data_IF_047022958042
#
_entry.id   IF_047022958042
#
_cell.length_a   1.000
_cell.length_b   1.000
_cell.length_c   1.000
_cell.angle_alpha   90.00
_cell.angle_beta   90.00
_cell.angle_gamma   90.00
#
_symmetry.space_group_name_H-M   'P 1'
#
loop_
_entity.id
_entity.type
_entity.pdbx_description
1 polymer ?
#
# COMPACT_ATOMS: atom_id res chain seq x y z
N UNK A 1 -8.78 -6.50 19.99
CA UNK A 1 -9.01 -5.89 18.44
C UNK A 1 -8.49 -6.99 17.98
N UNK A 2 -9.63 -6.98 16.71
CA UNK A 2 -9.56 -7.90 15.21
C UNK A 2 -8.88 -6.49 14.20
N UNK A 3 -8.15 -6.71 13.55
CA UNK A 3 -7.49 -5.86 12.58
C UNK A 3 -7.42 -6.45 11.47
N UNK A 4 -8.21 -6.32 10.64
CA UNK A 4 -8.29 -7.23 9.36
C UNK A 4 -7.66 -6.44 8.26
N UNK A 5 -6.06 -7.10 7.72
CA UNK A 5 -5.41 -6.69 6.38
C UNK A 5 -6.42 -6.09 5.60
N UNK A 6 -6.65 -5.22 4.72
CA UNK A 6 -7.32 -4.60 3.76
C UNK A 6 -6.45 -4.78 2.28
N UNK A 7 -5.35 -4.16 2.12
CA UNK A 7 -4.87 -4.50 1.02
C UNK A 7 -4.13 -6.10 1.17
N UNK A 8 -4.74 -7.06 0.69
CA UNK A 8 -4.34 -8.53 1.32
C UNK A 8 -2.89 -9.25 0.64
N UNK A 9 -2.90 -8.06 -0.55
CA UNK A 9 -2.10 -8.96 -1.42
C UNK A 9 -0.95 -7.32 -1.04
N UNK A 10 -0.31 -6.86 -0.93
CA UNK A 10 0.12 -5.27 -1.01
C UNK A 10 0.11 -4.78 -2.24
N UNK A 11 -0.37 -4.66 -2.59
CA UNK A 11 -0.73 -4.70 -4.65
C UNK A 11 -0.25 -2.86 -4.40
N UNK A 12 -0.72 -2.15 -3.74
CA UNK A 12 -0.80 -0.77 -3.46
C UNK A 12 -0.35 -0.45 -2.64
N UNK A 13 -1.07 -0.22 -1.16
CA UNK A 13 -0.58 0.01 -0.02
C UNK A 13 0.78 -0.05 0.57
N UNK A 14 1.75 -0.16 0.94
CA UNK A 14 3.14 0.18 1.54
C UNK A 14 2.44 -0.38 2.98
N UNK A 15 3.56 -1.32 3.55
CA UNK A 15 3.40 -2.14 4.64
C UNK A 15 2.64 -0.85 5.71
N UNK A 16 3.25 0.22 5.87
CA UNK A 16 2.40 1.24 6.83
C UNK A 16 1.43 1.58 6.71
N UNK A 17 1.10 2.40 5.03
CA UNK A 17 -0.47 2.79 5.21
C UNK A 17 -1.34 1.48 5.34
N UNK A 18 -0.97 0.25 4.85
CA UNK A 18 -1.87 -0.60 4.83
C UNK A 18 -2.08 -1.11 6.43
N UNK A 19 -1.24 -0.96 7.32
CA UNK A 19 -1.35 -1.38 8.52
C UNK A 19 -2.36 0.12 9.45
N UNK A 20 -1.74 1.22 8.85
CA UNK A 20 -2.82 2.41 9.23
C UNK A 20 -4.42 1.99 8.49
N UNK A 21 -3.97 1.97 7.79
CA UNK A 21 -6.13 1.72 6.96
C UNK A 21 -6.57 0.71 7.48
N UNK A 22 -5.74 -1.19 7.81
CA UNK A 22 -6.42 -1.47 8.55
C UNK A 22 -6.80 -0.74 10.05
N UNK A 23 -6.48 -0.26 10.37
CA UNK A 23 -6.19 -0.15 12.28
C UNK A 23 -7.30 0.94 12.21
N UNK A 24 -7.36 2.15 11.51
CA UNK A 24 -8.64 3.01 11.23
C UNK A 24 -10.04 2.45 10.85
N UNK A 25 -10.14 1.21 9.93
CA UNK A 25 -11.10 0.44 9.75
C UNK A 25 -11.38 -0.39 10.75
N UNK A 26 -10.82 -0.80 11.43
CA UNK A 26 -10.93 -1.21 12.67
C UNK A 26 -11.54 -0.74 14.16
N UNK A 27 -10.97 0.91 13.84
CA UNK A 27 -12.37 1.67 14.62
C UNK A 27 -13.86 1.94 13.62
N UNK A 28 -14.02 1.80 12.63
CA UNK A 28 -14.97 2.43 12.27
C UNK A 28 -15.47 3.16 11.54
N UNK A 29 -14.16 3.60 11.55
CA UNK A 29 -13.58 5.43 10.03
C UNK A 29 -14.25 4.98 9.03
N UNK A 30 -14.65 5.82 8.17
CA UNK A 30 -15.20 5.69 6.73
C UNK A 30 -13.85 5.69 5.83
N UNK A 31 -12.61 4.60 5.85
CA UNK A 31 -11.86 4.87 5.38
C UNK A 31 -11.54 4.78 3.55
N UNK A 32 -12.14 4.38 3.16
CA UNK A 32 -12.71 4.01 2.03
C UNK A 32 -12.37 5.12 0.70
N UNK A 33 -13.09 6.64 1.88
CA UNK A 33 -13.33 8.17 1.63
C UNK A 33 -11.78 8.38 1.11
N UNK A 34 -10.64 7.85 1.72
CA UNK A 34 -9.05 7.93 1.60
C UNK A 34 -9.07 7.68 0.14
N UNK A 35 -9.74 6.66 -0.75
CA UNK A 35 -8.99 6.08 -2.14
C UNK A 35 -9.94 6.87 -2.81
N UNK A 36 -10.40 8.31 -2.82
CA UNK A 36 -10.70 8.98 -3.81
C UNK A 36 -10.03 9.00 -4.92
N UNK A 37 -8.67 9.39 -4.70
CA UNK A 37 -7.92 9.29 -5.66
C UNK A 37 -6.58 8.09 -5.76
N UNK A 38 -7.10 7.30 -5.37
CA UNK A 38 -5.99 5.82 -5.92
C UNK A 38 -6.09 5.53 -7.14
N UNK A 39 -7.01 5.79 -7.98
CA UNK A 39 -6.69 5.38 -9.56
C UNK A 39 -5.51 6.36 -10.31
N UNK A 40 -4.16 5.73 -10.28
CA UNK A 40 -3.32 6.34 -10.62
C UNK A 40 -2.80 6.80 -11.49
N UNK A 41 -2.20 7.75 -12.48
CA UNK A 41 -2.00 7.84 -13.51
C UNK A 41 -0.85 6.91 -14.15
N UNK A 42 -1.27 6.13 -15.17
CA UNK A 42 -0.23 5.19 -15.62
C UNK A 42 1.29 5.55 -15.88
N UNK A 43 1.31 6.36 -16.92
CA UNK A 43 2.83 6.44 -17.11
C UNK A 43 3.49 7.14 -15.42
N UNK A 44 2.74 8.12 -14.57
CA UNK A 44 3.60 8.17 -13.70
C UNK A 44 3.91 6.70 -12.85
N UNK A 45 3.07 5.59 -12.85
CA UNK A 45 3.43 4.56 -12.17
C UNK A 45 4.59 3.76 -12.81
N UNK A 46 4.53 3.71 -14.26
CA UNK A 46 5.71 3.66 -15.15
C UNK A 46 7.06 3.83 -15.15
N UNK A 47 6.59 5.21 -14.89
CA UNK A 47 8.19 5.98 -14.76
C UNK A 47 8.63 6.15 -12.84
N UNK A 48 7.95 5.95 -12.20
CA UNK A 48 8.48 5.77 -10.91
C UNK A 48 9.24 4.10 -10.74
N UNK A 49 7.87 3.15 -11.36
CA UNK A 49 8.22 1.52 -10.97
C UNK A 49 9.64 1.47 -11.85
N UNK A 50 8.60 1.29 -13.20
CA UNK A 50 10.10 0.36 -14.02
C UNK A 50 11.15 1.64 -14.47
N UNK A 51 11.08 2.54 -15.20
CA UNK A 51 12.56 3.57 -15.43
C UNK A 51 12.88 3.76 -14.03
N UNK A 52 12.57 4.28 -13.09
CA UNK A 52 13.26 4.30 -11.69
C UNK A 52 13.71 3.06 -11.15
N UNK A 53 12.86 2.03 -11.26
CA UNK A 53 13.85 0.39 -10.68
C UNK A 53 12.97 0.64 -8.73
N UNK A 54 11.70 1.73 -8.63
CA UNK A 54 11.55 1.85 -7.62
C UNK A 54 10.51 0.58 -7.07
N UNK A 55 10.87 -0.05 -5.93
CA UNK A 55 9.86 -1.45 -5.53
C UNK A 55 8.72 -0.81 -5.24
N UNK A 56 7.44 -2.11 -5.60
CA UNK A 56 6.22 -1.57 -5.32
C UNK A 56 6.11 -1.04 -3.90
N UNK A 57 6.36 -1.85 -2.77
CA UNK A 57 6.49 -1.26 -1.56
C UNK A 57 6.91 -0.03 -1.00
N UNK A 58 8.07 0.75 -1.87
CA UNK A 58 8.21 1.97 -1.72
C UNK A 58 7.66 2.95 -2.71
N UNK A 59 6.82 2.52 -3.65
CA UNK A 59 6.11 3.45 -4.54
C UNK A 59 5.42 4.67 -3.56
N UNK A 60 5.35 5.78 -3.76
CA UNK A 60 4.95 6.49 -2.70
C UNK A 60 3.16 7.14 -3.10
N UNK A 61 1.93 6.25 -2.67
CA UNK A 61 0.54 6.21 -3.09
C UNK A 61 0.22 8.26 -2.38
N UNK A 62 -0.54 8.28 -3.78
CA UNK A 62 -1.41 9.87 -3.12
C UNK A 62 -2.41 9.81 -2.48
N UNK A 63 -2.70 8.57 -1.87
CA UNK A 63 -3.32 7.98 -1.29
C UNK A 63 -3.11 8.57 0.81
N UNK A 64 -4.45 8.51 1.27
CA UNK A 64 -3.98 9.01 2.73
C UNK A 64 -3.07 10.11 3.40
N UNK A 65 -2.93 11.20 2.76
CA UNK A 65 -2.21 12.71 3.61
C UNK A 65 -2.66 12.68 4.53
N UNK A 66 -2.05 13.58 5.55
CA UNK A 66 -2.51 13.69 6.93
C UNK A 66 -3.71 14.69 7.03
N UNK A 67 -3.37 15.49 5.81
CA UNK A 67 -4.61 16.48 5.87
C UNK A 67 -6.68 15.56 5.31
N UNK A 68 -6.19 14.96 4.92
CA UNK A 68 -7.41 13.80 4.94
C UNK A 68 -7.41 12.52 5.86
N UNK A 69 -6.59 12.80 6.86
CA UNK A 69 -6.85 11.53 7.91
C UNK A 69 -7.57 12.70 8.65
N UNK A 70 -7.53 13.95 8.92
CA UNK A 70 -7.96 14.97 9.57
C UNK A 70 -9.74 15.26 9.33
N UNK A 71 -9.70 15.04 7.86
CA UNK A 71 -11.15 15.40 7.65
C UNK A 71 -12.14 14.17 8.19
N UNK A 72 -11.31 12.89 8.49
CA UNK A 72 -11.79 11.76 9.20
C UNK A 72 -12.11 12.22 10.54
N UNK A 73 -11.55 13.14 11.24
CA UNK A 73 -11.47 13.45 12.78
C UNK A 73 -10.37 12.93 13.16
N UNK A 74 -9.17 12.63 12.46
CA UNK A 74 -8.24 11.68 12.77
C UNK A 74 -6.98 12.97 13.30
N UNK A 75 -6.34 12.70 14.08
CA UNK A 75 -5.07 13.62 14.33
C UNK A 75 -4.15 13.11 14.52
N UNK A 76 -3.05 13.27 13.88
CA UNK A 76 -1.84 12.48 13.76
C UNK A 76 -0.67 12.76 14.75
N UNK A 77 -0.43 12.50 15.88
CA UNK A 77 0.70 12.96 16.51
C UNK A 77 2.14 11.72 16.37
N UNK A 78 2.94 12.74 16.13
CA UNK A 78 4.42 12.16 15.91
C UNK A 78 5.51 12.43 17.64
N UNK A 79 5.82 11.01 17.92
CA UNK A 79 6.91 11.55 19.11
C UNK A 79 8.42 10.83 19.09
N UNK A 80 9.32 11.70 19.18
CA UNK A 80 10.41 11.28 18.83
C UNK A 80 11.10 9.86 19.78
N UNK A 81 11.59 9.10 18.85
CA UNK A 81 12.15 7.85 19.40
C UNK A 81 13.64 7.70 19.03
N UNK A 82 14.65 8.99 19.68
CA UNK A 82 15.63 9.08 19.46
C UNK A 82 16.94 7.53 20.20
N UNK A 83 15.75 6.89 20.74
CA UNK A 83 16.57 5.91 22.15
C UNK A 83 15.61 4.98 22.05
N UNK A 84 15.70 3.40 22.61
CA UNK A 84 15.30 3.02 23.16
C UNK A 84 14.25 3.24 24.39
N UNK A 85 14.95 3.82 25.48
CA UNK A 85 14.80 3.91 26.66
C UNK A 85 13.31 4.92 26.57
N UNK A 86 13.46 5.66 25.51
CA UNK A 86 12.15 7.01 25.82
C UNK A 86 11.19 6.25 25.02
N UNK A 87 11.37 5.13 24.02
CA UNK A 87 10.29 4.29 23.46
C UNK A 87 9.92 3.34 24.86
N UNK A 88 10.82 2.73 25.75
CA UNK A 88 10.36 1.89 26.76
C UNK A 88 9.64 2.65 27.64
N UNK A 89 9.78 3.49 27.85
CA UNK A 89 8.67 4.48 29.22
C UNK A 89 7.62 4.83 28.54
N UNK A 90 7.48 5.40 27.37
CA UNK A 90 6.09 6.29 26.69
C UNK A 90 5.54 5.47 26.22
N UNK A 91 5.67 3.78 25.45
CA UNK A 91 4.61 3.01 24.70
C UNK A 91 4.03 2.48 25.72
N UNK A 92 4.21 1.72 27.11
CA UNK A 92 3.31 1.61 28.14
C UNK A 92 2.00 2.51 28.07
N UNK A 93 2.59 3.77 28.62
CA UNK A 93 1.97 4.62 28.95
C UNK A 93 0.80 5.07 27.51
N UNK A 94 1.19 5.07 26.41
CA UNK A 94 -0.08 5.06 24.82
C UNK A 94 -0.35 3.72 24.47
N UNK A 95 -0.45 2.70 25.24
CA UNK A 95 -1.25 1.45 25.18
C UNK A 95 -1.80 1.43 25.67
N UNK A 96 -1.71 1.73 27.21
CA UNK A 96 -2.81 2.22 28.42
C UNK A 96 -3.86 2.96 28.25
N UNK A 97 -3.79 4.04 26.99
CA UNK A 97 -4.36 4.91 26.78
C UNK A 97 -5.54 4.27 25.78
N UNK A 98 -5.33 2.95 25.29
CA UNK A 98 -6.01 2.37 24.11
C UNK A 98 -5.78 2.68 22.69
N UNK A 99 -4.48 3.03 22.73
CA UNK A 99 -3.93 3.57 21.12
C UNK A 99 -3.13 2.43 20.82
N UNK A 100 -3.01 2.38 19.64
CA UNK A 100 -2.09 1.21 18.76
C UNK A 100 -0.47 2.21 18.32
N UNK A 101 0.44 2.10 18.59
CA UNK A 101 1.71 2.88 18.55
C UNK A 101 2.36 2.00 17.15
N UNK A 102 2.64 2.90 16.32
CA UNK A 102 3.54 2.47 15.49
C UNK A 102 4.60 3.26 15.10
N UNK A 103 5.35 2.20 15.70
CA UNK A 103 6.94 2.40 15.56
C UNK A 103 7.58 1.61 14.08
N UNK A 104 8.88 2.37 13.75
CA UNK A 104 9.72 2.20 12.70
C UNK A 104 11.26 1.50 13.50
N UNK A 105 11.45 0.60 12.49
CA UNK A 105 13.14 -0.05 12.81
C UNK A 105 13.42 -0.96 12.17
N UNK A 106 14.74 -1.37 12.64
CA UNK A 106 15.55 -2.61 11.44
C UNK A 106 14.77 -4.29 11.61
N UNK A 107 14.28 -4.74 10.51
CA UNK A 107 13.50 -5.79 10.04
C UNK A 107 14.39 -7.34 10.44
N UNK A 108 15.75 -7.04 10.21
CA UNK A 108 16.85 -7.78 10.46
C UNK A 108 16.81 -8.40 11.96
N UNK A 109 16.06 -7.98 12.92
CA UNK A 109 16.29 -8.47 14.18
C UNK A 109 14.27 -9.51 14.72
N UNK A 110 13.58 -8.97 13.64
CA UNK A 110 12.25 -10.12 13.75
C UNK A 110 12.41 -11.45 13.03
N UNK A 111 12.54 -12.03 14.30
CA UNK A 111 12.65 -13.37 13.68
C UNK A 111 11.59 -14.13 13.00
N UNK A 112 10.19 -13.47 13.07
CA UNK A 112 9.50 -14.29 13.10
C UNK A 112 8.72 -13.41 11.65
N UNK A 113 9.74 -12.54 11.03
CA UNK A 113 10.09 -12.32 9.65
C UNK A 113 11.43 -13.08 8.52
N UNK A 114 10.71 -14.21 8.28
CA UNK A 114 12.10 -15.23 7.99
C UNK A 114 12.99 -14.89 7.03
N UNK A 115 12.16 -13.98 5.70
CA UNK A 115 12.69 -13.24 4.87
C UNK A 115 13.89 -12.35 4.90
N UNK A 116 13.58 -11.74 5.97
CA UNK A 116 14.19 -10.10 6.69
C UNK A 116 15.61 -10.99 7.31
N UNK A 117 14.94 -11.34 8.71
CA UNK A 117 15.68 -12.14 9.53
C UNK A 117 17.20 -12.34 9.43
N UNK A 118 17.95 -11.60 10.04
CA UNK A 118 19.49 -11.63 9.66
C UNK A 118 19.87 -11.66 7.97
N UNK A 119 18.98 -11.52 7.07
CA UNK A 119 19.30 -11.50 5.73
C UNK A 119 19.49 -9.94 5.39
N UNK A 120 18.21 -9.45 5.53
CA UNK A 120 18.63 -8.06 4.76
C UNK A 120 18.35 -6.55 6.12
N UNK A 121 19.26 -5.70 5.87
CA UNK A 121 19.06 -4.52 6.80
C UNK A 121 18.09 -3.84 6.27
N UNK A 122 16.57 -4.00 6.12
CA UNK A 122 15.49 -3.26 5.38
C UNK A 122 14.51 -2.20 7.03
N UNK A 123 14.48 -1.04 6.71
CA UNK A 123 13.57 -0.56 7.49
C UNK A 123 12.08 -1.24 7.34
N UNK A 124 11.49 -1.21 8.35
CA UNK A 124 10.38 -1.73 8.40
C UNK A 124 9.04 -1.11 9.87
N UNK A 125 8.06 -1.31 9.63
CA UNK A 125 7.09 -0.87 10.64
C UNK A 125 6.24 -1.80 11.54
N UNK A 126 6.34 -1.83 12.59
CA UNK A 126 5.44 -2.24 13.68
C UNK A 126 4.42 -1.82 14.56
N UNK A 127 3.42 -2.20 14.39
CA UNK A 127 2.15 -1.35 15.47
C UNK A 127 2.24 -2.18 16.71
N UNK A 128 2.29 -1.49 17.94
CA UNK A 128 2.53 -2.05 19.15
C UNK A 128 1.00 -1.63 19.73
N UNK A 129 0.32 -2.44 20.23
CA UNK A 129 -1.09 -2.92 21.01
C UNK A 129 -1.08 -3.19 22.39
N UNK A 130 0.11 -4.21 22.95
CA UNK A 130 -0.44 -4.26 24.34
C UNK A 130 0.68 -4.89 25.01
N UNK A 131 1.62 -4.60 26.01
CA UNK A 131 2.65 -5.25 26.81
C UNK A 131 2.24 -6.23 27.69
N UNK A 132 3.64 -6.87 28.55
CA UNK A 132 2.97 -7.60 29.62
C UNK A 132 4.43 -7.39 30.35
N UNK A 133 4.49 -7.31 31.83
CA UNK A 133 5.49 -7.17 32.58
C UNK A 133 5.93 -8.69 32.70
N UNK A 134 7.58 -8.90 32.57
CA UNK A 134 8.24 -9.97 33.62
C UNK A 134 9.52 -9.58 34.00
N UNK A 135 9.95 -10.78 34.66
CA UNK A 135 11.16 -10.47 35.37
C UNK A 135 12.63 -9.92 34.61
N UNK A 136 12.54 -10.58 33.31
CA UNK A 136 13.52 -10.23 32.60
C UNK A 136 12.96 -9.02 31.74
N UNK A 137 12.07 -8.32 31.61
CA UNK A 137 11.60 -6.89 31.02
C UNK A 137 10.29 -7.37 30.77
N UNK A 138 9.97 -6.06 29.79
CA UNK A 138 8.92 -6.36 28.65
C UNK A 138 8.95 -7.03 27.77
N UNK A 139 7.34 -7.98 27.23
CA UNK A 139 6.87 -8.26 25.94
C UNK A 139 5.96 -7.55 25.62
N UNK A 140 6.40 -7.00 24.48
CA UNK A 140 5.83 -6.55 23.59
C UNK A 140 4.65 -7.01 22.49
N UNK A 141 3.34 -6.83 22.55
CA UNK A 141 2.49 -7.58 21.49
C UNK A 141 2.14 -6.52 20.51
N UNK A 142 2.73 -7.12 19.39
CA UNK A 142 2.43 -6.51 18.21
C UNK A 142 1.16 -7.41 16.69
N UNK A 143 1.11 -6.95 15.77
CA UNK A 143 0.83 -7.54 15.40
C UNK A 143 1.27 -6.63 13.46
N UNK A 144 1.67 -7.66 12.47
CA UNK A 144 2.23 -7.94 11.78
C UNK A 144 2.07 -8.75 10.60
N UNK A 145 2.36 -8.20 9.20
CA UNK A 145 2.05 -9.61 8.27
C UNK A 145 3.12 -10.49 8.40
N UNK A 146 2.72 -11.78 7.79
CA UNK A 146 3.72 -12.78 7.53
C UNK A 146 4.28 -12.80 6.04
N UNK A 147 5.37 -12.76 6.21
CA UNK A 147 6.09 -13.07 4.25
C UNK A 147 7.27 -14.01 4.87
N UNK A 148 6.68 -14.99 5.00
CA UNK A 148 7.92 -16.21 5.30
C UNK A 148 8.14 -17.44 4.28
N UNK A 149 7.77 -17.29 2.95
CA UNK A 149 8.17 -17.99 1.56
C UNK A 149 6.71 -18.74 1.55
N UNK A 150 6.18 -19.24 2.50
CA UNK A 150 4.87 -20.00 2.90
C UNK A 150 3.80 -19.29 2.85
N UNK A 151 3.70 -18.54 3.86
CA UNK A 151 2.61 -17.03 3.83
C UNK A 151 2.61 -16.17 3.26
N UNK A 152 1.80 -15.96 2.23
CA UNK A 152 1.81 -14.66 1.54
C UNK A 152 1.33 -13.52 2.19
N UNK A 153 1.43 -12.85 3.02
CA UNK A 153 1.34 -11.30 3.94
C UNK A 153 -0.39 -11.85 3.94
N UNK A 154 -0.73 -12.58 3.80
CA UNK A 154 -2.84 -12.00 3.30
C UNK A 154 -3.59 -11.63 5.04
N UNK A 155 -3.08 -12.00 5.93
CA UNK A 155 -3.17 -11.73 7.31
C UNK A 155 -2.21 -11.24 7.70
N UNK A 156 -2.65 -10.10 9.33
CA UNK A 156 -1.86 -9.58 10.36
C UNK A 156 -2.48 -10.72 11.19
N UNK A 157 -0.88 -11.38 11.64
CA UNK A 157 -0.75 -12.16 12.70
C UNK A 157 -0.12 -11.38 14.11
N UNK A 158 -0.44 -11.91 15.19
CA UNK A 158 -0.13 -11.58 16.14
C UNK A 158 0.95 -12.09 17.01
N UNK A 159 2.37 -10.97 16.95
CA UNK A 159 3.90 -11.67 18.00
C UNK A 159 4.23 -10.80 19.32
N UNK A 160 4.48 -11.66 19.92
CA UNK A 160 5.63 -11.40 21.51
C UNK A 160 6.69 -11.05 21.02
N UNK A 161 7.29 -9.82 21.31
CA UNK A 161 8.57 -9.71 20.89
C UNK A 161 9.31 -8.86 22.14
N UNK A 162 10.21 -9.36 22.85
CA UNK A 162 10.72 -9.48 23.63
C UNK A 162 11.63 -7.74 23.74
N UNK A 163 11.95 -7.53 25.43
CA UNK A 163 12.28 -6.48 25.45
C UNK A 163 13.74 -5.81 24.93
N UNK A 164 14.27 -7.30 24.57
CA UNK A 164 16.01 -7.55 23.90
C UNK A 164 15.71 -7.01 22.35
N UNK A 165 14.57 -7.64 21.87
CA UNK A 165 14.08 -7.55 20.66
C UNK A 165 13.92 -6.47 19.84
N UNK A 166 12.58 -5.63 20.92
CA UNK A 166 12.47 -4.62 20.32
C UNK A 166 13.33 -3.07 20.91
N UNK A 167 14.26 -3.38 21.41
CA UNK A 167 15.55 -2.58 21.76
C UNK A 167 16.46 -2.46 20.94
N UNK A 168 16.87 -3.66 19.93
CA UNK A 168 17.68 -3.82 19.09
C UNK A 168 16.50 -3.44 17.93
N UNK A 169 15.56 -3.71 17.50
CA UNK A 169 14.99 -3.48 16.30
C UNK A 169 14.75 -1.76 16.28
N UNK A 170 14.57 -0.71 17.50
CA UNK A 170 14.76 0.35 17.64
C UNK A 170 15.98 1.38 17.31
N UNK A 171 17.09 0.57 17.76
CA UNK A 171 18.24 1.11 17.78
C UNK A 171 19.06 0.75 16.69
N UNK A 172 18.98 -0.05 16.10
CA UNK A 172 19.33 0.03 14.87
C UNK A 172 18.79 0.12 14.01
N UNK A 173 19.49 1.19 13.21
CA UNK A 173 18.79 1.64 11.46
C UNK A 173 19.20 0.89 10.64
N UNK A 174 18.02 0.24 9.82
CA UNK A 174 17.79 -0.43 8.71
C UNK A 174 18.95 0.72 8.24
N UNK A 175 19.67 0.71 6.95
CA UNK A 175 20.61 0.52 5.88
C UNK A 175 19.46 1.44 4.45
N UNK A 176 18.73 -0.04 4.11
CA UNK A 176 17.96 0.40 3.11
C UNK A 176 16.28 0.50 3.75
N UNK A 177 15.86 1.12 2.41
CA UNK A 177 14.31 1.81 2.33
C UNK A 177 14.01 2.98 2.34
N UNK A 178 13.36 3.26 1.16
CA UNK A 178 13.75 4.98 0.43
C UNK A 178 12.19 5.14 1.70
N UNK A 179 12.02 4.83 2.54
CA UNK A 179 11.77 5.59 3.88
C UNK A 179 12.04 6.79 4.25
N UNK A 180 10.65 7.50 3.70
CA UNK A 180 11.16 8.83 4.27
C UNK A 180 11.53 9.31 5.49
N UNK A 181 12.94 9.67 5.59
CA UNK A 181 14.19 9.61 6.41
C UNK A 181 13.87 10.54 7.85
N UNK A 182 12.45 10.82 7.61
CA UNK A 182 11.95 11.91 8.80
C UNK A 182 11.02 11.08 9.10
N UNK A 183 10.54 10.16 9.20
CA UNK A 183 9.58 9.64 9.98
C UNK A 183 10.39 8.16 10.98
N UNK A 184 11.15 7.24 10.66
CA UNK A 184 12.20 6.50 11.14
C UNK A 184 12.59 6.89 12.54
N UNK A 185 12.43 8.24 13.23
CA UNK A 185 13.05 8.25 14.38
C UNK A 185 12.01 8.97 14.96
N UNK A 186 10.46 8.24 14.57
CA UNK A 186 9.45 8.90 15.26
C UNK A 186 8.16 7.77 15.67
N UNK A 187 7.47 7.50 16.97
CA UNK A 187 6.45 6.49 17.25
C UNK A 187 5.27 7.70 16.41
N UNK A 188 4.46 7.10 16.08
CA UNK A 188 3.22 7.48 15.68
C UNK A 188 2.18 7.23 16.38
N UNK A 189 0.82 8.00 16.61
CA UNK A 189 0.05 7.44 17.18
C UNK A 189 -0.85 8.40 16.88
N UNK A 190 -2.56 7.85 16.64
CA UNK A 190 -3.67 8.45 15.91
C UNK A 190 -5.07 8.89 17.20
N UNK A 191 -4.89 10.19 17.45
CA UNK A 191 -6.28 10.71 18.16
C UNK A 191 -7.66 10.69 17.19
N UNK A 192 -8.59 10.26 17.79
CA UNK A 192 -10.14 10.69 17.51
C UNK A 192 -10.86 11.38 18.06
N UNK A 193 -10.34 12.80 17.32
CA UNK A 193 -11.29 13.68 17.51
C UNK A 193 -12.93 13.35 17.12
N UNK A 194 -14.35 14.09 17.75
CA UNK A 194 -15.28 14.23 17.34
C UNK A 194 -15.24 14.10 15.87
N UNK A 195 -15.54 12.70 15.11
CA UNK A 195 -15.85 12.28 13.81
C UNK A 195 -17.30 13.09 13.59
N UNK A 196 -17.80 14.13 11.91
CA UNK A 196 -18.65 14.54 11.48
C UNK A 196 -18.71 13.66 9.81
N UNK A 197 -19.08 12.49 9.91
CA UNK A 197 -19.21 11.99 8.92
C UNK A 197 -19.39 12.53 7.97
N UNK A 198 -20.69 13.37 7.73
CA UNK A 198 -21.43 13.89 6.74
C UNK A 198 -20.32 15.17 6.32
N UNK A 199 -20.15 15.67 7.31
CA UNK A 199 -19.32 16.49 6.87
C UNK A 199 -17.54 16.22 6.03
N UNK A 200 -17.53 14.90 6.31
CA UNK A 200 -15.89 14.15 5.82
C UNK A 200 -16.82 14.03 4.41
N UNK A 201 -17.81 13.16 4.15
CA UNK A 201 -18.23 12.48 2.76
C UNK A 201 -18.09 13.87 1.97
N UNK A 202 -18.77 15.56 2.44
CA UNK A 202 -19.03 16.73 1.78
C UNK A 202 -17.85 16.95 1.52
N UNK A 203 -16.82 17.17 2.09
CA UNK A 203 -15.03 17.17 2.10
C UNK A 203 -15.19 16.44 0.81
N UNK A 204 -14.61 14.98 0.84
CA UNK A 204 -14.27 13.93 0.23
C UNK A 204 -14.58 14.42 -1.46
N UNK A 205 -16.35 14.75 -1.27
CA UNK A 205 -17.00 15.29 -2.65
C UNK A 205 -16.25 15.79 -3.36
N UNK A 206 -15.82 17.05 -2.38
CA UNK A 206 -15.19 17.93 -3.30
C UNK A 206 -13.65 17.60 -4.10
N UNK A 207 -13.07 17.03 -3.04
CA UNK A 207 -11.52 16.31 -3.26
C UNK A 207 -11.51 15.46 -4.13
N UNK A 208 -12.66 15.00 -4.30
CA UNK A 208 -12.78 13.74 -5.71
C UNK A 208 -13.07 14.54 -6.70
N UNK A 209 -14.02 15.58 -6.83
CA UNK A 209 -14.34 16.56 -7.98
C UNK A 209 -13.68 17.27 -8.70
N UNK A 210 -12.44 17.74 -7.65
CA UNK A 210 -11.33 18.30 -7.89
C UNK A 210 -9.93 17.20 -8.47
N UNK A 211 -10.05 16.29 -7.69
CA UNK A 211 -8.98 15.40 -8.55
C UNK A 211 -9.68 14.65 -10.09
N UNK A 212 -10.79 14.63 -10.28
CA UNK A 212 -11.76 14.00 -11.24
C UNK A 212 -10.94 15.30 -12.66
N UNK A 213 -11.01 16.72 -12.28
CA UNK A 213 -11.38 17.33 -12.77
C UNK A 213 -9.47 18.14 -13.55
N UNK A 214 -8.65 17.33 -12.55
CA UNK A 214 -7.33 17.09 -13.18
C UNK A 214 -6.74 16.11 -13.68
N UNK A 215 -7.75 14.87 -13.36
CA UNK A 215 -7.02 13.82 -13.71
C UNK A 215 -6.77 12.94 -15.35
N UNK A 216 -6.16 12.86 -16.15
CA UNK A 216 -5.97 12.68 -17.45
C UNK A 216 -5.00 11.39 -17.49
N UNK A 217 -5.17 10.56 -18.57
CA UNK A 217 -4.47 9.33 -18.49
C UNK A 217 -4.29 9.04 -19.90
N UNK A 218 -3.54 8.66 -21.13
CA UNK A 218 -3.12 8.26 -22.31
C UNK A 218 -3.10 6.79 -22.41
N UNK A 219 -3.03 6.20 -21.15
CA UNK A 219 -2.56 4.87 -21.36
C UNK A 219 -2.02 4.06 -21.69
N UNK A 220 -0.55 4.68 -22.20
CA UNK A 220 0.55 4.40 -23.38
C UNK A 220 1.32 3.62 -22.71
N UNK A 221 1.27 3.02 -21.21
CA UNK A 221 1.86 2.22 -20.69
C UNK A 221 1.08 0.95 -21.23
N UNK A 222 0.23 0.72 -21.41
CA UNK A 222 -0.55 -1.00 -22.07
C UNK A 222 0.28 -0.96 -23.28
N UNK A 223 0.68 0.08 -24.57
CA UNK A 223 1.35 0.07 -25.92
C UNK A 223 2.77 -0.44 -25.34
N UNK A 224 3.39 -0.26 -24.67
CA UNK A 224 4.99 -0.29 -24.06
C UNK A 224 5.19 -1.63 -23.77
N UNK A 225 4.23 -2.52 -22.50
CA UNK A 225 4.52 -3.82 -21.91
C UNK A 225 5.07 -4.33 -22.97
N UNK A 226 4.51 -4.73 -24.30
CA UNK A 226 5.21 -6.15 -25.19
C UNK A 226 6.01 -5.82 -25.63
N UNK A 227 6.54 -4.64 -25.96
CA UNK A 227 7.59 -4.28 -26.64
C UNK A 227 8.96 -4.33 -25.05
N UNK A 228 8.86 -3.97 -24.33
CA UNK A 228 9.46 -4.49 -22.88
C UNK A 228 10.18 -5.58 -22.56
N UNK A 229 8.69 -6.40 -23.17
CA UNK A 229 9.21 -7.94 -22.56
C UNK A 229 10.06 -8.42 -23.93
N UNK A 230 9.95 -7.95 -24.80
CA UNK A 230 11.31 -8.45 -26.27
C UNK A 230 12.11 -7.99 -26.53
N UNK A 231 12.55 -6.86 -26.01
CA UNK A 231 13.69 -5.98 -26.41
C UNK A 231 14.86 -6.49 -25.17
N UNK A 232 15.58 -7.24 -25.47
CA UNK A 232 16.83 -7.88 -24.98
C UNK A 232 17.73 -6.76 -24.62
N UNK A 233 17.96 -5.65 -25.20
CA UNK A 233 18.93 -4.55 -24.45
C UNK A 233 18.27 -3.87 -23.73
N UNK A 234 16.90 -3.87 -23.69
CA UNK A 234 16.06 -3.35 -22.23
C UNK A 234 16.51 -4.54 -21.16
N UNK A 235 16.09 -6.03 -21.02
CA UNK A 235 16.19 -7.04 -20.24
C UNK A 235 17.63 -6.91 -19.43
N UNK A 236 18.86 -6.74 -20.62
CA UNK A 236 20.52 -6.85 -20.32
C UNK A 236 20.52 -5.57 -19.46
N UNK A 237 19.61 -4.68 -19.57
CA UNK A 237 19.99 -3.62 -18.58
C UNK A 237 19.69 -3.74 -16.99
N UNK A 238 19.13 -4.77 -17.04
CA UNK A 238 19.09 -5.30 -15.43
C UNK A 238 20.25 -6.55 -15.35
N UNK A 239 19.87 -6.39 -13.51
CA UNK A 239 21.28 -7.14 -13.07
C UNK A 239 21.47 -8.54 -13.70
N UNK A 240 20.26 -9.27 -13.82
CA UNK A 240 19.58 -10.58 -14.15
C UNK A 240 17.93 -10.56 -15.05
N UNK A 241 17.94 -11.31 -15.27
CA UNK A 241 16.33 -11.65 -16.32
C UNK A 241 15.18 -11.12 -14.84
N UNK A 242 15.82 -11.91 -13.56
CA UNK A 242 14.62 -12.45 -12.57
C UNK A 242 14.47 -10.70 -11.93
N UNK A 243 15.33 -10.14 -11.83
CA UNK A 243 15.20 -8.51 -11.50
C UNK A 243 14.17 -7.91 -12.49
N UNK A 244 14.42 -7.94 -14.12
CA UNK A 244 13.71 -7.65 -14.79
C UNK A 244 11.83 -7.88 -15.01
N UNK A 245 11.88 -9.28 -14.62
CA UNK A 245 10.53 -9.69 -14.59
C UNK A 245 10.21 -9.22 -13.45
N UNK A 246 10.68 -9.23 -12.44
CA UNK A 246 10.01 -8.54 -10.97
C UNK A 246 9.70 -7.03 -11.07
N UNK A 247 10.25 -6.17 -11.76
CA UNK A 247 10.53 -4.88 -11.81
C UNK A 247 8.90 -4.74 -12.72
N UNK A 248 8.36 -5.59 -14.05
CA UNK A 248 7.57 -5.70 -14.70
C UNK A 248 6.09 -6.07 -13.92
N UNK A 249 6.45 -7.34 -12.85
CA UNK A 249 5.52 -7.61 -12.14
C UNK A 249 5.16 -6.65 -11.11
N UNK A 250 5.78 -5.59 -10.86
CA UNK A 250 5.49 -4.48 -9.61
C UNK A 250 4.92 -3.55 -10.30
N UNK A 251 4.98 -3.09 -11.64
CA UNK A 251 4.45 -2.29 -12.08
C UNK A 251 2.90 -2.28 -12.54
N UNK A 252 2.99 -4.03 -12.69
CA UNK A 252 1.57 -4.17 -13.36
C UNK A 252 0.47 -4.74 -12.25
N UNK A 253 1.40 -4.80 -10.63
CA UNK A 253 0.72 -5.02 -9.39
C UNK A 253 0.12 -3.58 -9.25
N UNK A 254 1.07 -2.89 -8.47
CA UNK A 254 0.35 -1.45 -8.74
C UNK A 254 -0.71 -0.91 -9.22
N UNK A 255 -0.73 -1.11 -10.93
CA UNK A 255 -1.52 -0.15 -11.63
C UNK A 255 -3.02 -1.42 -10.87
N UNK A 256 -2.69 -3.03 -11.12
CA UNK A 256 -4.07 -3.60 -9.87
C UNK A 256 -4.50 -3.23 -8.78
N UNK A 257 -3.75 -2.81 -8.04
CA UNK A 257 -4.06 -2.22 -6.92
C UNK A 257 -4.50 -1.20 -6.47
N UNK A 258 -3.82 -0.25 -7.09
CA UNK A 258 -4.05 1.40 -7.34
C UNK A 258 -6.09 1.19 -8.10
N UNK A 259 -6.15 0.47 -8.90
CA UNK A 259 -7.72 0.71 -9.57
C UNK A 259 -8.51 -0.28 -8.19
N UNK A 260 -7.95 -1.52 -7.75
CA UNK A 260 -9.39 -2.27 -7.29
C UNK A 260 -9.44 -0.94 -5.70
N UNK A 261 -8.30 -0.16 -5.07
CA UNK A 261 -8.66 0.52 -4.09
C UNK A 261 -9.50 1.88 -4.44
N UNK A 262 -9.85 2.04 -5.95
CA UNK A 262 -10.17 2.99 -6.59
C UNK A 262 -12.21 2.57 -6.48
N UNK A 263 -12.06 0.81 -6.85
CA UNK A 263 -13.17 0.48 -6.74
C UNK A 263 -13.61 0.39 -5.02
N UNK A 264 -13.57 0.10 -4.34
CA UNK A 264 -14.02 0.25 -3.03
C UNK A 264 -14.05 1.68 -3.30
N UNK A 265 -13.51 2.78 -3.00
CA UNK A 265 -14.22 4.02 -3.05
C UNK A 265 -15.53 4.48 -3.57
N UNK A 266 -15.79 3.80 -5.34
CA UNK A 266 -16.63 3.65 -5.49
C UNK A 266 -17.77 2.81 -5.04
N UNK A 267 -17.61 1.84 -5.11
CA UNK A 267 -18.81 0.98 -3.94
C UNK A 267 -18.93 1.61 -2.76
N UNK A 268 -18.02 2.45 -1.99
CA UNK A 268 -18.76 3.05 -0.49
C UNK A 268 -19.29 3.89 -0.95
N UNK A 269 -19.43 5.04 -1.90
CA UNK A 269 -19.93 6.50 -2.15
C UNK A 269 -21.42 5.97 -3.14
N UNK A 270 -21.14 5.39 -3.86
CA UNK A 270 -22.40 4.72 -4.65
C UNK A 270 -22.21 3.40 -5.34
N UNK A 271 -22.72 2.13 -4.36
CA UNK A 271 -22.58 0.64 -4.31
C UNK A 271 -23.66 0.52 -5.35
N UNK A 272 -24.57 1.59 -6.00
CA UNK A 272 -25.39 1.32 -7.50
C UNK A 272 -24.83 1.93 -8.61
N UNK A 273 -23.37 2.10 -8.80
CA UNK A 273 -23.19 2.86 -10.06
C UNK A 273 -22.78 1.97 -11.31
N UNK A 274 -23.13 2.32 -12.13
CA UNK A 274 -22.35 1.23 -13.49
C UNK A 274 -21.38 0.81 -13.73
N UNK A 275 -20.41 2.45 -13.07
CA UNK A 275 -19.16 2.25 -13.06
C UNK A 275 -18.38 1.03 -12.75
N UNK A 276 -18.74 0.60 -11.51
CA UNK A 276 -18.04 -0.74 -10.65
C UNK A 276 -18.23 -1.99 -11.64
N UNK A 277 -19.21 -2.34 -12.21
CA UNK A 277 -18.68 -3.61 -13.16
C UNK A 277 -17.58 -3.13 -14.37
N UNK A 278 -17.84 -2.09 -14.77
CA UNK A 278 -16.53 -1.73 -15.70
C UNK A 278 -15.46 -1.75 -15.21
N UNK A 279 -14.98 -1.20 -14.27
CA UNK A 279 -13.75 -0.93 -13.29
C UNK A 279 -13.41 -2.52 -12.68
N UNK A 280 -14.00 -3.55 -12.14
CA UNK A 280 -13.74 -4.63 -12.18
C UNK A 280 -13.28 -5.31 -13.37
N UNK A 281 -14.27 -5.01 -14.63
CA UNK A 281 -13.78 -5.81 -15.95
C UNK A 281 -12.09 -4.98 -16.22
N UNK A 282 -11.90 -3.91 -15.82
CA UNK A 282 -10.62 -3.19 -16.20
C UNK A 282 -9.68 -4.00 -15.28
N UNK A 283 -10.09 -4.10 -13.91
CA UNK A 283 -9.05 -5.11 -13.27
C UNK A 283 -8.99 -6.16 -13.67
N UNK A 284 -9.79 -6.82 -14.29
CA UNK A 284 -9.46 -8.16 -14.56
C UNK A 284 -8.88 -8.39 -15.86
N UNK A 285 -8.98 -7.43 -16.67
CA UNK A 285 -8.02 -7.45 -18.08
C UNK A 285 -6.44 -7.27 -17.62
N UNK A 286 -6.08 -6.09 -16.74
CA UNK A 286 -4.38 -5.78 -16.65
C UNK A 286 -4.05 -6.82 -15.73
N UNK A 287 -5.02 -7.84 -14.83
CA UNK A 287 -4.96 -9.02 -14.13
C UNK A 287 -4.09 -10.03 -15.49
N UNK A 288 -4.94 -10.16 -16.34
CA UNK A 288 -4.69 -10.98 -17.74
C UNK A 288 -3.39 -10.57 -17.90
N UNK A 289 -2.83 -9.49 -18.34
CA UNK A 289 -1.61 -8.78 -18.75
C UNK A 289 -0.51 -9.39 -17.73
N UNK A 290 -0.82 -8.86 -16.45
CA UNK A 290 0.19 -9.50 -15.05
C UNK A 290 0.32 -10.97 -15.02
N UNK A 291 -0.48 -12.22 -15.64
CA UNK A 291 -0.81 -13.27 -15.48
C UNK A 291 -0.08 -13.83 -16.94
N UNK A 292 -0.31 -13.07 -17.93
CA UNK A 292 0.66 -13.82 -19.13
C UNK A 292 2.23 -13.05 -19.10
N UNK A 293 2.34 -12.29 -18.85
CA UNK A 293 4.24 -11.68 -18.12
C UNK A 293 4.67 -12.33 -16.89
N UNK A 294 3.90 -13.10 -15.97
CA UNK A 294 4.46 -14.08 -14.97
C UNK A 294 4.55 -15.17 -15.39
N UNK A 295 3.75 -15.84 -16.55
CA UNK A 295 4.31 -17.46 -17.36
C UNK A 295 5.09 -16.88 -18.11
N UNK A 296 5.90 -16.07 -18.37
CA UNK A 296 7.19 -15.19 -19.02
C UNK A 296 8.16 -15.97 -18.51
N UNK A 297 8.44 -15.06 -16.71
CA UNK A 297 9.06 -15.32 -16.11
C UNK A 297 9.60 -16.69 -15.53
N UNK A 298 8.40 -17.55 -15.71
CA UNK A 298 8.43 -19.55 -15.35
C UNK A 298 8.71 -20.16 -16.69
N UNK A 299 8.39 -19.61 -17.72
CA UNK A 299 8.54 -20.36 -18.92
C UNK A 299 10.07 -20.24 -19.87
N UNK A 300 10.09 -19.23 -19.66
CA UNK A 300 11.23 -18.31 -20.80
C UNK A 300 10.74 -17.83 -21.94
N UNK A 301 9.06 -18.44 -22.33
CA UNK A 301 8.51 -18.21 -23.53
C UNK A 301 7.51 -17.60 -23.60
N UNK A 302 8.19 -15.91 -24.14
CA UNK A 302 6.97 -15.24 -24.46
C UNK A 302 5.82 -15.47 -26.19
N UNK A 303 4.88 -15.55 -25.32
CA UNK A 303 3.54 -15.57 -26.24
C UNK A 303 3.11 -14.04 -26.88
N UNK A 304 3.84 -13.26 -27.51
CA UNK A 304 3.95 -11.87 -27.98
C UNK A 304 2.82 -11.30 -28.57
N UNK A 305 1.86 -12.55 -29.16
CA UNK A 305 0.48 -11.99 -29.49
C UNK A 305 -0.23 -12.02 -28.69
N UNK A 306 -0.22 -13.18 -28.20
CA UNK A 306 -1.65 -13.11 -26.51
C UNK A 306 -0.74 -11.84 -25.38
N UNK A 307 -0.05 -11.48 -25.17
CA UNK A 307 0.65 -10.13 -24.27
C UNK A 307 -0.07 -9.32 -24.97
N UNK A 308 0.15 -9.24 -26.23
CA UNK A 308 -0.43 -7.85 -27.07
C UNK A 308 -1.82 -7.68 -26.78
N UNK A 309 -2.35 -8.99 -27.31
CA UNK A 309 -3.93 -8.82 -27.63
C UNK A 309 -4.51 -8.63 -25.86
N UNK A 310 -3.62 -8.65 -24.76
CA UNK A 310 -4.47 -8.60 -23.47
C UNK A 310 -4.19 -7.49 -23.37
N UNK A 311 -3.19 -6.51 -23.42
CA UNK A 311 -2.97 -5.32 -23.30
C UNK A 311 -3.64 -4.70 -24.23
N UNK A 312 -3.79 -4.92 -25.59
CA UNK A 312 -4.53 -3.98 -25.89
C UNK A 312 -6.21 -3.52 -25.47
N UNK A 313 -6.55 -4.81 -24.95
CA UNK A 313 -7.57 -5.12 -24.08
C UNK A 313 -7.67 -4.43 -22.91
N UNK A 314 -6.94 -4.54 -22.09
CA UNK A 314 -6.94 -3.50 -20.96
C UNK A 314 -6.64 -2.35 -21.41
N UNK A 315 -5.63 -1.85 -22.22
CA UNK A 315 -6.10 -0.62 -22.66
C UNK A 315 -7.37 0.29 -22.84
N UNK A 316 -8.11 -0.59 -23.83
CA UNK A 316 -9.64 -0.49 -24.22
C UNK A 316 -10.55 -0.22 -23.41
N UNK A 317 -10.36 -1.38 -22.09
CA UNK A 317 -11.16 -0.82 -20.88
C UNK A 317 -10.65 0.12 -19.84
N UNK A 318 -9.61 0.28 -20.06
CA UNK A 318 -9.08 1.23 -18.72
C UNK A 318 -9.97 2.73 -19.81
N UNK A 319 -10.06 2.83 -21.17
CA UNK A 319 -10.46 4.15 -22.03
C UNK A 319 -11.75 4.28 -21.82
N UNK A 320 -12.70 3.17 -21.96
CA UNK A 320 -13.66 2.98 -21.70
C UNK A 320 -14.49 3.32 -20.32
N UNK A 321 -13.06 2.99 -19.02
CA UNK A 321 -13.99 3.27 -18.08
C UNK A 321 -13.35 4.90 -17.95
N UNK A 322 -12.62 4.91 -18.44
CA UNK A 322 -12.07 6.65 -18.18
C UNK A 322 -13.18 7.95 -18.69
N UNK A 323 -13.73 7.42 -19.93
CA UNK A 323 -14.64 8.04 -20.67
C UNK A 323 -16.15 8.20 -19.70
N UNK A 324 -16.50 6.55 -19.23
CA UNK A 324 -17.61 6.44 -18.50
C UNK A 324 -17.53 7.57 -17.08
N UNK A 325 -16.60 7.38 -16.69
CA UNK A 325 -16.18 8.23 -15.50
C UNK A 325 -16.10 9.77 -15.43
N UNK A 326 -15.74 10.51 -16.74
CA UNK A 326 -16.00 11.80 -17.43
C UNK A 326 -17.69 12.01 -17.65
N UNK A 327 -18.21 11.23 -17.86
CA UNK A 327 -19.36 11.52 -18.24
C UNK A 327 -20.39 11.47 -16.90
N UNK A 328 -20.06 10.84 -15.93
CA UNK A 328 -20.72 11.17 -14.80
C UNK A 328 -20.19 11.69 -14.23
N UNK A 329 -18.93 13.04 -14.31
CA UNK A 329 -18.64 13.99 -14.00
C UNK A 329 -19.41 15.21 -13.24
N UNK A 330 -20.82 15.06 -13.74
CA UNK A 330 -21.96 16.02 -13.61
C UNK A 330 -22.78 15.35 -12.48
N UNK A 331 -23.01 14.15 -12.79
CA UNK A 331 -23.74 13.25 -11.54
C UNK A 331 -23.09 12.93 -10.45
N UNK A 332 -23.92 13.37 -9.57
CA UNK A 332 -23.70 13.21 -7.80
C UNK A 332 -23.13 11.98 -7.35
N UNK A 333 -22.08 11.39 -7.36
CA UNK A 333 -21.33 10.50 -7.60
C UNK A 333 -21.17 9.53 -6.04
N UNK A 334 -22.59 10.88 -4.74
CA UNK A 334 -22.29 10.16 -3.44
C UNK A 334 -24.25 10.47 -3.47
N UNK A 335 -24.93 9.65 -3.53
CA UNK A 335 -26.10 8.88 -3.65
C UNK A 335 -26.46 8.96 -2.40
#
# INVERSE_FOLDING_TARGET
MDIVKIDKFDQYLNCRKNQIFSYLAAKNLPVDLLLYNAYENSDDVYQNVFEKRIHRYLYLEKTLPEADLNLLGVSTFMYPTSSFDIVDELLPRLIDSHQVVFLYGAAWYLDYKQNTYQKVEIVHSIPAFAYEEKPEGRTYKIFDDVFDGVQRGQEFMHYDISHKVMKEYIENQGTEGGVNVLAKDRMTIFDFSTLREKEAKEAFQAKYANWLENFNDDFAVYTKIPGLLQDESIIQSFADAEAFHEIVFHLLSTLVGSRNHFLRFIQYTNPTSELIPVLQETVAAIEAVRFVANKFRFSGKLDVKRITDKANAAKAKETEFLELLNKQKYASVFA
#
